data_IF_495545417855
#
_entry.id   IF_495545417855
#
_cell.length_a   1.000
_cell.length_b   1.000
_cell.length_c   1.000
_cell.angle_alpha   90.00
_cell.angle_beta   90.00
_cell.angle_gamma   90.00
#
_symmetry.space_group_name_H-M   'P 1'
#
loop_
_entity.id
_entity.type
_entity.pdbx_description
1 polymer ?
#
# COMPACT_ATOMS: atom_id res chain seq x y z
N UNK A 1 -83.98 -10.47 -3.30
CA UNK A 1 -83.44 -9.08 -3.29
C UNK A 1 -84.82 -8.01 -3.68
N UNK A 2 -84.92 -7.26 -2.59
CA UNK A 2 -85.75 -6.08 -3.25
C UNK A 2 -84.61 -5.02 -3.54
N UNK A 3 -85.07 -4.66 -4.82
CA UNK A 3 -84.91 -3.44 -5.88
C UNK A 3 -85.26 -2.33 -4.86
N UNK A 4 -84.14 -1.45 -4.29
CA UNK A 4 -84.71 -0.08 -3.99
C UNK A 4 -84.64 0.94 -4.92
N UNK A 5 -85.54 1.16 -5.27
CA UNK A 5 -86.27 1.99 -6.44
C UNK A 5 -86.41 3.26 -5.58
N UNK A 6 -85.75 4.05 -4.83
CA UNK A 6 -86.10 5.13 -4.47
C UNK A 6 -85.67 6.44 -5.65
N UNK A 7 -87.20 7.05 -5.49
CA UNK A 7 -86.93 8.30 -6.48
C UNK A 7 -86.21 9.16 -5.53
N UNK A 8 -85.06 9.89 -5.76
CA UNK A 8 -84.15 10.50 -5.32
C UNK A 8 -84.75 12.03 -5.58
N UNK A 9 -84.65 12.62 -4.81
CA UNK A 9 -84.96 14.44 -5.33
C UNK A 9 -83.57 14.86 -5.60
N UNK A 10 -84.21 15.94 -6.39
CA UNK A 10 -83.22 16.81 -7.50
C UNK A 10 -81.97 16.79 -6.55
N UNK A 11 -82.42 17.55 -5.25
CA UNK A 11 -80.97 17.93 -4.59
C UNK A 11 -80.18 16.43 -3.73
N UNK A 12 -80.68 15.44 -3.79
CA UNK A 12 -80.24 14.26 -2.88
C UNK A 12 -79.04 13.66 -4.44
N UNK A 13 -79.80 14.12 -5.59
CA UNK A 13 -79.11 13.90 -6.84
C UNK A 13 -77.59 14.76 -7.47
N UNK A 14 -77.70 15.70 -6.74
CA UNK A 14 -76.82 16.91 -6.84
C UNK A 14 -76.06 16.27 -5.68
N UNK A 15 -76.18 16.15 -4.34
CA UNK A 15 -75.12 15.01 -3.23
C UNK A 15 -74.37 14.37 -3.58
N UNK A 16 -75.10 13.60 -4.44
CA UNK A 16 -74.16 11.97 -4.73
C UNK A 16 -73.53 12.45 -5.80
N UNK A 17 -73.99 13.39 -7.08
CA UNK A 17 -72.81 13.22 -7.61
C UNK A 17 -71.73 14.26 -7.33
N UNK A 18 -71.39 15.00 -6.15
CA UNK A 18 -70.79 16.10 -5.65
C UNK A 18 -69.51 14.91 -4.56
N UNK A 19 -70.32 13.88 -3.99
CA UNK A 19 -69.59 12.96 -3.31
C UNK A 19 -68.90 11.71 -4.53
N UNK A 20 -69.44 11.55 -5.65
CA UNK A 20 -68.97 10.61 -6.26
C UNK A 20 -67.58 11.12 -6.93
N UNK A 21 -67.22 12.46 -7.23
CA UNK A 21 -66.78 13.36 -7.77
C UNK A 21 -65.31 13.65 -6.57
N UNK A 22 -65.93 13.64 -5.54
CA UNK A 22 -64.89 13.46 -4.06
C UNK A 22 -64.87 12.28 -4.43
N UNK A 23 -64.88 11.57 -4.16
CA UNK A 23 -64.02 10.28 -4.11
C UNK A 23 -63.57 9.68 -5.42
N UNK A 24 -63.86 10.04 -6.94
CA UNK A 24 -62.92 10.27 -7.81
C UNK A 24 -61.79 10.89 -7.55
N UNK A 25 -61.63 12.06 -6.79
CA UNK A 25 -60.28 12.76 -6.43
C UNK A 25 -59.60 12.33 -5.54
N UNK A 26 -59.90 11.45 -4.74
CA UNK A 26 -59.37 10.97 -3.45
C UNK A 26 -59.09 9.07 -4.12
N UNK A 27 -59.30 8.41 -5.29
CA UNK A 27 -58.92 7.42 -5.54
C UNK A 27 -57.98 8.14 -6.76
N UNK A 28 -57.49 8.93 -7.61
CA UNK A 28 -56.83 9.47 -8.29
C UNK A 28 -55.79 9.91 -7.32
N UNK A 29 -55.24 10.75 -6.51
CA UNK A 29 -54.57 10.81 -5.42
C UNK A 29 -54.02 9.57 -4.76
N UNK A 30 -54.70 9.04 -4.56
CA UNK A 30 -54.23 7.56 -3.78
C UNK A 30 -53.75 6.16 -4.61
N UNK A 31 -54.27 6.30 -5.93
CA UNK A 31 -53.65 5.23 -7.31
C UNK A 31 -52.43 5.74 -7.83
N UNK A 32 -52.63 7.04 -8.17
CA UNK A 32 -51.95 7.80 -9.11
C UNK A 32 -50.59 8.75 -8.99
N UNK A 33 -50.91 9.67 -7.90
CA UNK A 33 -50.17 10.34 -7.24
C UNK A 33 -49.04 10.22 -6.17
N UNK A 34 -49.64 8.78 -5.16
CA UNK A 34 -48.51 8.57 -4.96
C UNK A 34 -47.32 7.86 -4.90
N UNK A 35 -47.78 6.72 -5.81
CA UNK A 35 -46.61 5.95 -6.89
C UNK A 35 -45.95 6.74 -7.25
N UNK A 36 -46.18 7.82 -8.34
CA UNK A 36 -45.49 8.61 -8.60
C UNK A 36 -44.75 9.08 -8.44
N UNK A 37 -44.88 9.88 -7.14
CA UNK A 37 -44.15 10.96 -6.16
C UNK A 37 -43.19 9.93 -5.51
N UNK A 38 -43.29 8.30 -5.22
CA UNK A 38 -42.03 7.31 -4.89
C UNK A 38 -41.14 7.14 -5.79
N UNK A 39 -41.61 7.07 -7.25
CA UNK A 39 -40.90 6.63 -7.79
C UNK A 39 -40.01 7.70 -8.36
N UNK A 40 -40.28 8.79 -8.20
CA UNK A 40 -39.15 10.14 -8.51
C UNK A 40 -38.68 10.30 -7.53
N UNK A 41 -39.03 9.81 -6.05
CA UNK A 41 -38.35 10.34 -4.89
C UNK A 41 -37.02 9.16 -4.86
N UNK A 42 -37.66 8.12 -5.46
CA UNK A 42 -36.65 6.74 -5.65
C UNK A 42 -35.28 7.04 -6.70
N UNK A 43 -35.75 7.25 -7.69
CA UNK A 43 -34.81 8.13 -8.89
C UNK A 43 -33.77 8.95 -8.45
N UNK A 44 -34.54 9.74 -7.77
CA UNK A 44 -33.55 10.67 -7.62
C UNK A 44 -32.97 10.45 -6.17
N UNK A 45 -33.09 10.08 -5.33
CA UNK A 45 -32.04 9.17 -4.48
C UNK A 45 -30.83 8.25 -4.98
N UNK A 46 -31.29 7.44 -6.31
CA UNK A 46 -30.38 6.79 -7.03
C UNK A 46 -29.78 7.24 -7.89
N UNK A 47 -30.30 8.76 -8.07
CA UNK A 47 -29.39 9.73 -9.07
C UNK A 47 -28.06 10.14 -8.25
N UNK A 48 -28.74 10.48 -7.23
CA UNK A 48 -27.65 11.43 -5.74
C UNK A 48 -26.93 10.28 -5.53
N UNK A 49 -26.97 9.25 -5.25
CA UNK A 49 -25.89 8.15 -5.17
C UNK A 49 -25.33 7.27 -5.72
N UNK A 50 -25.41 7.54 -7.51
CA UNK A 50 -24.63 7.53 -8.30
C UNK A 50 -23.68 8.52 -8.44
N UNK A 51 -24.10 10.30 -8.00
CA UNK A 51 -23.27 10.99 -8.50
C UNK A 51 -22.46 10.91 -7.30
N UNK A 52 -22.93 10.51 -6.05
CA UNK A 52 -21.30 10.26 -4.97
C UNK A 52 -20.71 9.32 -5.36
N UNK A 53 -21.12 8.33 -6.06
CA UNK A 53 -20.00 6.92 -6.62
C UNK A 53 -18.74 7.55 -7.17
N UNK A 54 -19.45 7.98 -8.76
CA UNK A 54 -18.66 9.20 -9.45
C UNK A 54 -17.97 10.12 -8.91
N UNK A 55 -17.96 10.67 -7.79
CA UNK A 55 -17.14 11.98 -7.54
C UNK A 55 -16.29 11.24 -6.49
N UNK A 56 -16.94 9.74 -5.90
CA UNK A 56 -15.80 9.30 -5.06
C UNK A 56 -14.82 9.00 -6.08
N UNK A 57 -15.26 8.13 -7.15
CA UNK A 57 -14.16 7.28 -8.55
C UNK A 57 -13.26 8.18 -8.70
N UNK A 58 -13.74 9.93 -9.15
CA UNK A 58 -12.96 10.76 -9.46
C UNK A 58 -12.06 11.16 -8.47
N UNK A 59 -12.21 11.76 -7.00
CA UNK A 59 -11.26 11.39 -6.35
C UNK A 59 -10.55 10.64 -6.01
N UNK A 60 -10.38 9.06 -6.07
CA UNK A 60 -9.63 8.47 -6.16
C UNK A 60 -8.47 8.27 -7.42
N UNK A 61 -8.99 8.58 -8.74
CA UNK A 61 -8.66 8.58 -10.16
C UNK A 61 -7.36 9.57 -9.90
N UNK A 62 -7.83 10.98 -9.20
CA UNK A 62 -6.82 12.32 -8.62
C UNK A 62 -5.78 11.83 -8.40
N UNK A 63 -6.16 11.04 -7.33
CA UNK A 63 -5.22 10.75 -5.92
C UNK A 63 -4.17 9.55 -6.89
N UNK A 64 -4.68 8.49 -7.36
CA UNK A 64 -3.75 8.04 -8.48
C UNK A 64 -2.69 8.60 -9.34
N UNK A 65 -3.49 9.63 -9.93
CA UNK A 65 -2.74 10.45 -11.08
C UNK A 65 -1.42 10.98 -10.28
N UNK A 66 -1.78 12.06 -9.40
CA UNK A 66 -1.07 12.72 -8.08
C UNK A 66 0.17 11.57 -7.57
N UNK A 67 0.03 10.28 -7.35
CA UNK A 67 0.84 9.40 -6.91
C UNK A 67 1.66 9.21 -8.17
N UNK A 68 1.20 8.86 -9.06
CA UNK A 68 1.78 8.14 -10.33
C UNK A 68 2.90 9.27 -10.81
N UNK A 69 2.58 10.43 -10.54
CA UNK A 69 3.21 11.78 -10.92
C UNK A 69 4.35 11.81 -10.40
N UNK A 70 4.26 11.55 -8.78
CA UNK A 70 5.30 11.75 -7.39
C UNK A 70 5.99 10.49 -7.74
N UNK A 71 5.58 9.38 -8.22
CA UNK A 71 6.41 8.36 -8.65
C UNK A 71 7.42 8.77 -10.09
N UNK A 72 6.74 8.72 -11.03
CA UNK A 72 7.28 9.78 -12.40
C UNK A 72 8.73 10.66 -11.94
N UNK A 73 8.11 11.57 -10.83
CA UNK A 73 9.19 12.86 -10.04
C UNK A 73 10.43 11.69 -9.73
N UNK A 74 10.34 11.06 -9.12
CA UNK A 74 11.37 10.04 -7.82
C UNK A 74 12.23 9.61 -8.93
N UNK A 75 11.68 9.01 -10.04
CA UNK A 75 12.19 7.92 -10.81
C UNK A 75 12.74 9.03 -12.28
N UNK A 76 12.77 10.26 -12.06
CA UNK A 76 13.65 10.91 -13.24
C UNK A 76 14.59 11.57 -11.98
N UNK A 77 14.77 11.66 -11.01
CA UNK A 77 16.11 11.93 -10.19
C UNK A 77 16.83 11.23 -9.31
N UNK A 78 16.48 9.91 -9.27
CA UNK A 78 17.42 8.50 -8.62
C UNK A 78 16.42 7.44 -8.66
N UNK A 79 16.98 6.47 -8.85
CA UNK A 79 16.65 4.86 -8.91
C UNK A 79 15.82 4.76 -7.95
N UNK A 80 14.63 4.59 -7.56
CA UNK A 80 13.72 4.61 -6.37
C UNK A 80 14.25 3.13 -5.64
N UNK A 81 14.38 3.21 -4.61
CA UNK A 81 14.78 2.51 -3.73
C UNK A 81 13.56 1.45 -3.52
N UNK A 82 13.45 0.08 -4.14
CA UNK A 82 12.40 -0.70 -3.82
C UNK A 82 12.03 -1.10 -2.27
N UNK A 83 11.15 -0.71 -1.74
CA UNK A 83 10.79 -1.53 -0.62
C UNK A 83 10.09 -2.94 -0.65
N UNK A 84 10.87 -3.83 -0.76
CA UNK A 84 10.21 -5.46 -1.19
C UNK A 84 8.98 -5.76 -0.44
N UNK A 85 8.03 -6.83 -1.29
CA UNK A 85 7.09 -7.00 0.48
C UNK A 85 7.40 -7.88 1.00
N UNK A 86 7.04 -7.86 2.64
CA UNK A 86 7.55 -8.73 3.62
C UNK A 86 8.17 -10.31 2.91
N UNK A 87 9.38 -10.65 4.01
CA UNK A 87 9.98 -12.38 3.44
C UNK A 87 10.94 -11.94 1.91
N UNK A 88 11.12 -11.08 1.62
CA UNK A 88 12.55 -10.83 0.94
C UNK A 88 14.01 -10.95 1.49
N UNK A 89 13.95 -11.63 2.85
CA UNK A 89 15.24 -12.07 2.92
C UNK A 89 16.36 -13.00 2.35
N UNK A 90 15.99 -13.99 1.68
CA UNK A 90 16.70 -14.89 0.50
C UNK A 90 17.26 -14.48 -0.41
N UNK A 91 16.52 -13.04 -1.06
CA UNK A 91 16.33 -11.86 -2.33
C UNK A 91 17.80 -11.46 -1.84
N UNK A 92 17.64 -10.45 -0.68
CA UNK A 92 18.64 -9.83 0.06
C UNK A 92 19.98 -10.27 0.62
N UNK A 93 19.39 -11.51 0.89
CA UNK A 93 20.67 -12.55 1.15
C UNK A 93 21.59 -12.70 -0.08
N UNK A 94 20.79 -13.37 -0.78
CA UNK A 94 21.36 -13.53 -2.40
C UNK A 94 22.41 -12.08 -3.29
N UNK A 95 21.65 -11.01 -3.13
CA UNK A 95 22.00 -10.02 -3.19
C UNK A 95 23.74 -9.77 -2.52
N UNK A 96 23.56 -9.92 -1.33
CA UNK A 96 24.73 -9.46 -0.58
C UNK A 96 25.69 -10.80 -0.76
N UNK A 97 25.15 -12.02 -0.99
CA UNK A 97 26.03 -12.88 -1.34
C UNK A 97 26.82 -12.65 -2.29
N UNK A 98 25.91 -11.99 -3.56
CA UNK A 98 26.46 -11.49 -5.00
C UNK A 98 28.04 -11.01 -5.29
N UNK A 99 27.43 -9.81 -4.09
CA UNK A 99 28.27 -8.76 -4.38
C UNK A 99 30.24 -8.85 -3.37
N UNK A 100 29.87 -10.24 -2.09
CA UNK A 100 30.84 -10.23 -0.68
C UNK A 100 31.20 -11.20 -1.95
N UNK A 101 30.99 -12.45 -2.81
CA UNK A 101 31.53 -13.65 -3.51
C UNK A 101 33.31 -13.28 -4.15
N UNK A 102 33.13 -11.69 -4.53
CA UNK A 102 34.29 -11.78 -5.18
C UNK A 102 35.45 -11.59 -4.33
N UNK A 103 35.03 -11.14 -2.89
CA UNK A 103 36.52 -11.24 -1.84
C UNK A 103 37.00 -12.04 -1.12
N UNK A 104 36.13 -13.42 -1.39
CA UNK A 104 36.99 -14.42 -1.13
C UNK A 104 35.92 -14.73 0.33
N UNK A 105 36.35 -15.12 1.42
CA UNK A 105 36.02 -15.50 2.70
C UNK A 105 34.87 -14.79 3.35
N UNK A 106 34.00 -15.31 3.11
CA UNK A 106 32.87 -14.17 3.91
C UNK A 106 31.61 -14.75 4.60
N UNK A 107 31.27 -13.81 5.49
CA UNK A 107 29.89 -14.65 6.76
C UNK A 107 28.86 -13.52 6.84
N UNK A 108 27.72 -14.31 6.21
CA UNK A 108 26.40 -13.25 6.42
C UNK A 108 25.90 -13.93 7.66
N UNK A 109 25.60 -12.97 8.41
CA UNK A 109 24.38 -13.15 9.74
C UNK A 109 23.05 -12.66 9.70
N UNK A 110 21.79 -12.88 9.83
CA UNK A 110 20.56 -12.34 9.61
C UNK A 110 20.21 -12.03 10.82
N UNK A 111 20.15 -10.88 11.94
CA UNK A 111 19.07 -10.95 13.34
C UNK A 111 17.82 -11.09 12.96
N UNK A 112 17.55 -11.02 14.05
CA UNK A 112 15.77 -11.24 14.04
C UNK A 112 15.43 -9.71 13.55
N UNK A 113 14.02 -9.69 13.01
CA UNK A 113 13.40 -8.63 12.32
C UNK A 113 12.46 -8.01 12.96
N UNK A 114 12.19 -6.88 12.95
CA UNK A 114 11.74 -5.95 13.88
C UNK A 114 10.58 -5.40 12.95
N UNK A 115 9.11 -4.67 13.55
CA UNK A 115 8.46 -4.74 12.94
C UNK A 115 7.85 -3.45 14.00
N UNK A 116 7.50 -2.35 12.79
CA UNK A 116 6.88 -0.61 12.90
C UNK A 116 6.10 -0.70 12.13
N UNK A 117 4.72 -1.16 12.93
CA UNK A 117 3.47 -0.52 11.46
C UNK A 117 3.74 -1.71 10.46
N UNK A 118 3.63 -0.91 9.23
CA UNK A 118 3.79 -1.86 7.83
C UNK A 118 5.34 -2.20 7.46
N UNK A 119 6.44 -1.76 8.82
CA UNK A 119 7.77 -1.41 7.84
C UNK A 119 8.07 -2.48 8.77
N UNK A 120 9.02 -3.56 8.07
CA UNK A 120 9.95 -4.05 8.55
C UNK A 120 11.10 -3.84 8.52
N UNK A 121 11.79 -3.82 9.45
CA UNK A 121 13.68 -4.10 9.53
C UNK A 121 14.06 -5.50 9.37
N UNK A 122 15.37 -5.25 8.68
CA UNK A 122 15.83 -6.94 8.71
C UNK A 122 17.22 -6.03 8.32
N UNK A 123 18.03 -6.89 9.69
CA UNK A 123 19.41 -6.63 10.02
C UNK A 123 20.32 -7.87 9.61
N UNK A 124 21.10 -7.19 8.60
CA UNK A 124 22.37 -8.43 8.49
C UNK A 124 23.66 -8.00 8.71
N UNK A 125 24.41 -8.34 9.23
CA UNK A 125 25.91 -8.38 9.70
C UNK A 125 26.62 -9.51 8.18
N UNK A 126 27.62 -8.41 7.87
CA UNK A 126 28.52 -8.99 6.92
C UNK A 126 29.73 -9.08 7.13
N UNK A 127 30.65 -10.27 7.52
CA UNK A 127 32.13 -10.22 7.51
C UNK A 127 33.18 -10.50 6.59
N UNK A 128 33.79 -10.10 5.92
CA UNK A 128 34.44 -10.62 5.17
C UNK A 128 35.87 -10.25 4.80
N UNK A 129 36.88 -10.80 4.49
CA UNK A 129 38.25 -9.99 4.33
C UNK A 129 38.67 -9.90 2.17
N UNK A 130 39.74 -8.90 2.19
CA UNK A 130 39.81 -8.33 0.95
C UNK A 130 41.18 -8.07 1.03
N UNK A 131 41.86 -8.22 -0.37
CA UNK A 131 43.45 -7.85 -0.30
C UNK A 131 43.92 -6.52 -0.36
N UNK A 132 42.53 -5.63 -0.19
CA UNK A 132 43.12 -4.23 -0.26
C UNK A 132 41.78 -3.05 0.01
N UNK A 133 41.88 -1.88 0.36
CA UNK A 133 40.94 -1.09 0.38
C UNK A 133 39.75 -0.78 -0.22
N UNK A 134 40.22 -0.67 -1.61
CA UNK A 134 39.69 -0.64 -2.94
C UNK A 134 38.28 -1.10 -3.00
N UNK A 135 39.13 -2.59 -2.81
CA UNK A 135 37.50 -3.61 -2.81
C UNK A 135 36.42 -3.22 -1.82
N UNK A 136 36.82 -2.94 -0.39
CA UNK A 136 36.01 -2.45 0.74
C UNK A 136 35.61 -0.82 0.19
N UNK A 137 35.52 -0.12 -0.23
CA UNK A 137 34.91 0.95 -1.29
C UNK A 137 34.01 0.79 -2.28
N UNK A 138 34.86 -0.56 -3.03
CA UNK A 138 33.49 -1.31 -4.59
C UNK A 138 32.38 -1.33 -3.46
N UNK A 139 32.50 -2.14 -2.84
CA UNK A 139 31.59 -3.25 -2.15
C UNK A 139 30.45 -2.27 -1.31
N UNK A 140 30.83 -1.27 -0.57
CA UNK A 140 30.18 0.20 0.28
C UNK A 140 29.53 0.59 -1.14
N UNK A 141 30.27 0.95 -2.57
CA UNK A 141 29.33 1.17 -3.03
C UNK A 141 28.36 0.62 -4.24
N UNK A 142 28.53 -0.82 -4.13
CA UNK A 142 27.55 -1.45 -5.11
C UNK A 142 25.90 -1.72 -3.89
N UNK A 143 26.21 -1.71 -2.51
CA UNK A 143 25.34 -1.60 -1.65
C UNK A 143 24.39 -0.19 -1.61
N UNK A 144 25.30 1.05 -1.03
CA UNK A 144 24.63 2.01 -1.32
C UNK A 144 23.83 2.50 -2.76
N UNK A 145 24.42 1.83 -4.15
CA UNK A 145 23.60 1.99 -5.08
C UNK A 145 22.51 0.54 -5.70
N UNK A 146 22.15 -0.42 -4.61
CA UNK A 146 20.78 -1.40 -4.53
C UNK A 146 19.80 -0.87 -4.60
N UNK A 147 19.47 -1.53 -5.41
CA UNK A 147 17.55 -1.74 -5.99
C UNK A 147 17.02 -1.57 -4.35
N UNK A 148 17.44 -2.21 -3.42
CA UNK A 148 16.40 -2.46 -2.38
C UNK A 148 17.05 -1.26 -1.47
N UNK A 149 15.67 -0.55 -0.52
CA UNK A 149 16.25 0.64 0.25
C UNK A 149 17.12 -0.33 1.26
N UNK A 150 18.03 0.42 1.89
CA UNK A 150 18.91 -0.44 3.21
C UNK A 150 19.62 1.11 2.94
N UNK A 151 20.48 0.74 4.58
CA UNK A 151 21.02 1.67 5.50
C UNK A 151 22.06 1.22 6.19
N UNK A 152 23.61 1.64 5.73
CA UNK A 152 24.61 0.89 6.50
C UNK A 152 24.69 1.60 8.22
N UNK A 153 24.57 1.00 9.03
CA UNK A 153 24.72 1.31 10.29
C UNK A 153 25.42 1.34 11.04
N UNK A 154 26.52 0.29 11.13
CA UNK A 154 27.78 0.22 10.92
C UNK A 154 28.77 0.03 10.37
N UNK A 155 30.07 0.41 9.94
CA UNK A 155 31.39 -0.07 9.32
C UNK A 155 32.59 -0.27 9.92
N UNK A 156 33.54 -1.50 9.85
CA UNK A 156 34.65 -1.64 10.90
C UNK A 156 35.42 -2.27 9.82
N UNK A 157 36.53 -1.47 9.50
CA UNK A 157 37.63 -1.67 8.58
C UNK A 157 39.40 -2.26 9.34
N UNK A 158 39.39 -3.51 9.36
CA UNK A 158 40.54 -3.19 9.94
C UNK A 158 41.91 -3.82 8.59
N UNK A 159 42.67 -2.83 8.81
CA UNK A 159 44.12 -3.32 7.86
C UNK A 159 45.00 -3.55 8.90
N UNK A 160 45.31 -5.24 8.32
CA UNK A 160 46.51 -6.02 8.73
C UNK A 160 48.05 -5.65 7.56
N UNK A 161 48.55 -5.68 8.23
CA UNK A 161 49.62 -5.29 7.96
C UNK A 161 50.74 -6.22 8.07
N UNK A 162 51.88 -6.23 7.26
CA UNK A 162 53.18 -7.46 7.28
C UNK A 162 54.01 -6.79 6.90
N UNK A 163 55.31 -6.91 7.52
CA UNK A 163 56.71 -6.67 7.51
C UNK A 163 56.70 -7.25 6.33
N UNK A 164 57.58 -6.36 4.88
CA UNK A 164 58.33 -7.14 4.49
C UNK A 164 59.84 -7.48 4.30
N UNK A 165 60.43 -8.56 3.64
CA UNK A 165 62.09 -8.55 4.04
C UNK A 165 62.52 -7.42 4.21
N UNK A 166 62.28 -6.29 3.43
CA UNK A 166 63.06 -4.89 3.99
C UNK A 166 62.36 -4.34 5.17
N UNK A 167 61.98 -5.08 5.76
CA UNK A 167 61.32 -4.13 7.01
C UNK A 167 60.04 -2.92 7.09
N UNK A 168 59.61 -2.56 5.45
CA UNK A 168 59.11 -2.05 5.46
C UNK A 168 57.39 -2.69 5.74
N UNK A 169 56.47 -1.97 6.59
CA UNK A 169 54.93 -2.45 6.42
C UNK A 169 54.10 -2.25 4.95
N UNK A 170 53.90 -3.52 4.68
CA UNK A 170 53.22 -3.75 3.61
C UNK A 170 51.35 -4.14 4.29
N UNK A 171 50.17 -3.69 3.06
CA UNK A 171 48.82 -3.97 3.41
C UNK A 171 48.79 -5.24 3.05
N UNK A 172 48.69 -6.50 3.72
CA UNK A 172 48.09 -7.76 3.59
C UNK A 172 46.98 -7.95 3.31
N UNK A 173 45.89 -7.42 3.95
CA UNK A 173 44.68 -8.06 3.77
C UNK A 173 43.89 -6.46 5.21
N UNK A 174 42.47 -6.69 4.33
CA UNK A 174 41.55 -5.66 5.20
C UNK A 174 40.68 -6.57 5.48
N UNK A 175 40.21 -6.15 7.32
CA UNK A 175 39.25 -7.44 7.42
C UNK A 175 37.67 -6.42 7.50
N UNK A 176 37.11 -6.62 7.34
CA UNK A 176 35.54 -5.44 7.35
C UNK A 176 34.76 -6.62 7.50
N UNK A 177 33.97 -5.50 8.93
CA UNK A 177 32.94 -6.06 9.46
C UNK A 177 31.84 -4.78 9.50
N UNK A 178 30.48 -5.09 8.46
CA UNK A 178 29.54 -4.22 8.07
C UNK A 178 28.35 -4.69 9.26
N UNK A 179 27.66 -3.45 9.23
CA UNK A 179 25.96 -3.76 9.41
C UNK A 179 25.07 -3.35 8.52
N UNK A 180 24.26 -3.72 8.05
CA UNK A 180 23.47 -2.88 7.05
C UNK A 180 21.79 -3.16 7.37
N UNK A 181 21.18 -2.45 7.63
CA UNK A 181 18.99 -2.64 7.72
C UNK A 181 18.46 -2.60 6.28
N UNK A 182 17.99 -3.73 5.97
CA UNK A 182 16.96 -3.45 4.82
C UNK A 182 15.69 -3.25 5.14
N UNK A 183 14.44 -2.68 4.41
CA UNK A 183 13.54 -2.33 4.75
C UNK A 183 12.75 -3.04 4.04
N UNK A 184 11.76 -3.68 4.65
CA UNK A 184 10.47 -4.32 3.77
C UNK A 184 9.24 -3.95 4.37
N UNK A 185 7.93 -4.06 3.33
CA UNK A 185 6.80 -3.73 3.52
C UNK A 185 5.58 -4.90 3.65
N UNK A 186 5.00 -4.70 4.89
CA UNK A 186 3.67 -5.58 4.68
C UNK A 186 2.29 -6.06 3.71
N UNK A 187 2.80 -4.28 3.08
CA UNK A 187 1.99 -4.14 1.58
C UNK A 187 2.14 -5.54 0.78
N UNK A 188 1.48 -5.76 -0.10
CA UNK A 188 1.50 -7.16 -0.52
C UNK A 188 2.28 -8.71 -0.57
N UNK A 189 2.51 -8.47 1.02
CA UNK A 189 3.40 -9.93 1.57
C UNK A 189 2.07 -10.55 2.27
N UNK A 190 2.71 -11.89 2.24
CA UNK A 190 1.96 -12.74 2.66
C UNK A 190 2.17 -12.85 4.19
N UNK A 191 1.55 -12.87 5.37
CA UNK A 191 1.93 -12.95 6.50
C UNK A 191 2.28 -14.39 6.78
N UNK A 192 3.60 -14.37 7.62
CA UNK A 192 4.60 -15.46 7.88
C UNK A 192 3.83 -15.90 9.57
N UNK A 193 4.07 -17.18 9.99
CA UNK A 193 4.00 -17.37 11.04
C UNK A 193 4.97 -16.65 12.01
N UNK A 194 6.41 -16.76 11.57
CA UNK A 194 7.19 -15.92 12.27
C UNK A 194 7.39 -14.01 12.13
N UNK A 195 6.08 -13.38 11.93
CA UNK A 195 6.19 -12.24 12.00
C UNK A 195 6.14 -11.79 13.52
N UNK A 196 6.93 -10.48 13.65
CA UNK A 196 7.68 -9.98 15.04
C UNK A 196 6.08 -9.21 15.54
N UNK A 197 5.91 -9.52 16.04
CA UNK A 197 4.72 -8.65 17.12
C UNK A 197 4.67 -6.89 16.84
N UNK A 198 4.21 -6.00 16.67
CA UNK A 198 4.15 -4.51 16.62
C UNK A 198 5.35 -4.34 17.76
N UNK A 199 6.16 -3.24 17.11
CA UNK A 199 6.82 -2.71 18.36
C UNK A 199 6.11 -1.42 18.51
N UNK A 200 4.93 -1.49 19.21
CA UNK A 200 4.48 -0.10 19.28
C UNK A 200 5.04 0.27 20.56
N UNK A 201 5.41 1.76 19.81
CA UNK A 201 6.90 2.88 20.96
C UNK A 201 5.12 3.67 21.89
#
# INVERSE_FOLDING_TARGET
MKSITRNFSGKEKIIIALMLVILLIFAYSYFVDKPIKKDIEEQKQLQSDLQKEIDTASSKIMVLQQMKKELDELNAGDKPTLMPPYNASERERSFLANIVKVTGDYTISIADCTRNGDQIRRQFTVTFTTENYSQVVWFLTQITKCTYRCVINDARCTINRTKNESGVDEESSVSVTMTATFFETMVGGVPDEALPSDTKR
#
